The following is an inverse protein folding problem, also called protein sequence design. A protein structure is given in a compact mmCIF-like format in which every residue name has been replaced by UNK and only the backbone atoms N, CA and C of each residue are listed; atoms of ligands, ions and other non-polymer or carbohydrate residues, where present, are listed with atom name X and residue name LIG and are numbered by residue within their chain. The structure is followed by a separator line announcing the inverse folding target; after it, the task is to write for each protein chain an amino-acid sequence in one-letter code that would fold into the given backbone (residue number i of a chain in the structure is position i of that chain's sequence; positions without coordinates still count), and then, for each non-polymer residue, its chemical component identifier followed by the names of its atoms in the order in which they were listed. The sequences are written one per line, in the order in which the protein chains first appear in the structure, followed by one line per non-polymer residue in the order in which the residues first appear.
data_IF_343220173410
#
_entry.id   IF_343220173410
#
_cell.length_a   1.000
_cell.length_b   1.000
_cell.length_c   1.000
_cell.angle_alpha   90.00
_cell.angle_beta   90.00
_cell.angle_gamma   90.00
#
_symmetry.space_group_name_H-M   'P 1'
#
loop_
_entity.id
_entity.type
_entity.pdbx_description
1 polymer ?
#
# COMPACT_ATOMS: atom_id res chain seq x y z
N UNK A 1 34.69 -8.42 -16.03
CA UNK A 1 34.10 -8.16 -14.65
C UNK A 1 34.21 -6.54 -14.98
N UNK A 2 33.31 -6.60 -14.56
CA UNK A 2 32.26 -4.70 -14.67
C UNK A 2 32.03 -4.87 -12.52
N UNK A 3 32.79 -3.54 -12.33
CA UNK A 3 32.57 -3.44 -10.98
C UNK A 3 30.63 -3.26 -10.75
N UNK A 4 30.68 -4.12 -9.44
CA UNK A 4 29.06 -3.58 -9.21
C UNK A 4 29.67 -2.95 -8.17
N UNK A 5 28.77 -1.32 -8.46
CA UNK A 5 28.88 0.02 -7.64
C UNK A 5 28.04 -0.36 -6.51
N UNK A 6 29.04 -0.34 -5.59
CA UNK A 6 29.07 -0.41 -4.02
C UNK A 6 27.51 0.53 -3.64
N UNK A 7 26.28 0.97 -4.17
CA UNK A 7 25.94 2.22 -3.94
C UNK A 7 25.38 2.00 -2.36
N UNK A 8 25.79 2.64 -1.35
CA UNK A 8 26.03 2.86 0.07
C UNK A 8 24.36 3.73 -0.16
N UNK A 9 23.59 3.23 0.85
CA UNK A 9 22.07 4.30 1.43
C UNK A 9 22.93 5.74 1.63
N UNK A 10 22.01 6.36 1.01
CA UNK A 10 22.36 7.89 2.08
C UNK A 10 21.93 7.82 3.26
N UNK A 11 22.43 8.85 3.67
CA UNK A 11 21.71 9.24 5.47
C UNK A 11 21.12 9.46 6.12
N UNK A 12 19.86 9.44 4.98
CA UNK A 12 18.62 9.83 4.82
C UNK A 12 17.48 8.73 5.12
N UNK A 13 16.72 8.80 5.75
CA UNK A 13 15.55 7.68 6.39
C UNK A 13 14.78 7.67 5.36
N UNK A 14 14.85 7.22 3.97
CA UNK A 14 13.85 7.35 3.26
C UNK A 14 13.12 5.88 3.38
N UNK A 15 11.99 5.54 3.47
CA UNK A 15 11.00 4.19 3.18
C UNK A 15 11.08 3.53 1.66
N UNK A 16 11.25 4.60 0.93
CA UNK A 16 11.45 4.13 -0.51
C UNK A 16 12.48 4.93 -1.10
N UNK A 17 13.88 3.88 -1.64
CA UNK A 17 14.46 4.73 -2.64
C UNK A 17 14.63 4.19 -3.73
N UNK A 18 13.98 4.43 -4.85
CA UNK A 18 13.91 4.17 -6.08
C UNK A 18 15.48 4.81 -6.81
N UNK A 19 16.03 4.36 -7.55
CA UNK A 19 16.92 4.86 -7.90
C UNK A 19 16.99 4.23 -9.46
N UNK A 20 16.97 5.00 -10.62
CA UNK A 20 16.86 4.88 -11.87
C UNK A 20 15.86 3.32 -12.19
N UNK A 21 14.70 3.20 -11.67
CA UNK A 21 14.17 1.60 -11.42
C UNK A 21 13.40 1.23 -12.87
N UNK A 22 13.71 0.54 -13.39
CA UNK A 22 12.64 -0.26 -14.38
C UNK A 22 12.43 -1.59 -14.24
N UNK A 23 11.30 -1.63 -14.53
CA UNK A 23 10.23 -3.36 -14.64
C UNK A 23 10.38 -3.55 -15.89
N UNK A 24 10.94 -4.97 -16.44
CA UNK A 24 10.40 -5.07 -18.16
C UNK A 24 9.86 -6.62 -17.78
N UNK A 25 9.37 -6.98 -18.93
CA UNK A 25 8.07 -8.06 -19.06
C UNK A 25 8.22 -8.44 -20.49
N UNK A 26 8.39 -9.88 -21.13
CA UNK A 26 8.34 -10.21 -22.27
C UNK A 26 9.06 -9.29 -23.21
N UNK A 27 10.15 -8.50 -22.80
CA UNK A 27 10.76 -7.65 -23.25
C UNK A 27 10.23 -5.97 -23.71
N UNK A 28 9.58 -5.70 -22.96
CA UNK A 28 8.71 -4.69 -23.20
C UNK A 28 8.89 -3.93 -21.28
N UNK A 29 8.81 -2.65 -21.25
CA UNK A 29 9.40 -2.05 -20.35
C UNK A 29 7.84 -1.78 -19.83
N UNK A 30 7.58 -2.17 -18.72
CA UNK A 30 6.02 -1.58 -18.05
C UNK A 30 5.86 -0.42 -17.38
N UNK A 31 7.15 -0.35 -16.58
CA UNK A 31 7.33 0.97 -16.02
C UNK A 31 8.88 1.33 -16.01
N UNK A 32 9.39 2.79 -15.85
CA UNK A 32 10.59 3.10 -15.62
C UNK A 32 10.83 3.78 -16.96
N UNK A 33 12.40 4.24 -16.41
CA UNK A 33 13.17 4.54 -15.62
C UNK A 33 12.48 5.52 -14.60
N UNK A 34 12.58 4.61 -12.98
CA UNK A 34 12.20 5.98 -12.17
C UNK A 34 12.75 5.93 -11.00
N UNK A 35 12.53 7.22 -10.79
CA UNK A 35 13.50 7.91 -9.30
C UNK A 35 12.03 8.52 -8.83
N UNK A 36 12.56 7.80 -7.17
CA UNK A 36 10.90 8.26 -6.85
C UNK A 36 11.68 7.50 -5.10
N UNK A 37 11.59 8.53 -4.02
CA UNK A 37 11.99 8.61 -2.75
C UNK A 37 10.63 9.12 -1.87
N UNK A 38 10.32 8.48 -0.71
CA UNK A 38 9.31 8.85 0.33
C UNK A 38 10.08 8.19 1.52
N UNK A 39 9.42 9.19 1.95
CA UNK A 39 9.90 9.97 3.58
C UNK A 39 8.50 9.51 4.67
N UNK A 40 8.73 8.80 6.02
CA UNK A 40 7.83 8.59 7.01
C UNK A 40 6.17 9.38 7.07
N UNK A 41 6.64 11.37 7.38
CA UNK A 41 5.46 11.58 7.13
C UNK A 41 4.77 11.75 5.84
N UNK A 42 5.16 11.20 4.62
CA UNK A 42 4.72 11.52 3.31
C UNK A 42 4.20 11.36 2.83
N UNK A 43 2.46 11.71 2.27
CA UNK A 43 0.96 10.94 2.05
C UNK A 43 1.14 11.10 0.29
N UNK A 44 1.47 9.89 -0.56
CA UNK A 44 1.59 10.27 -1.75
C UNK A 44 0.18 9.33 -2.57
N UNK A 45 0.10 10.37 -3.83
CA UNK A 45 -1.08 9.62 -4.29
C UNK A 45 -0.31 9.40 -5.55
N UNK A 46 -0.84 8.02 -6.53
CA UNK A 46 -0.07 7.95 -7.92
C UNK A 46 -1.23 7.79 -8.77
N UNK A 47 -1.57 8.57 -9.66
CA UNK A 47 -2.53 8.73 -10.84
C UNK A 47 -1.93 8.84 -12.19
N UNK A 48 -2.78 7.88 -12.85
CA UNK A 48 -2.56 7.71 -14.31
C UNK A 48 -3.50 6.45 -14.97
N UNK A 49 -3.82 6.69 -16.05
CA UNK A 49 -4.94 5.78 -16.68
C UNK A 49 -4.77 3.78 -16.57
N UNK A 50 -5.18 3.70 -16.96
CA UNK A 50 -5.36 1.74 -16.81
C UNK A 50 -4.45 1.61 -17.18
N UNK A 51 -3.61 0.39 -16.97
CA UNK A 51 -2.38 0.23 -18.04
C UNK A 51 -1.01 1.57 -17.96
N UNK A 52 -0.98 2.34 -16.75
CA UNK A 52 -0.18 2.93 -16.50
C UNK A 52 1.44 2.39 -15.99
N UNK A 53 1.39 1.61 -15.47
CA UNK A 53 2.42 0.63 -14.70
C UNK A 53 2.29 1.07 -13.28
N UNK A 54 1.07 1.96 -12.68
CA UNK A 54 0.98 2.03 -11.38
C UNK A 54 0.75 1.23 -10.30
N UNK A 55 0.27 -0.16 -11.06
CA UNK A 55 0.47 -1.67 -9.85
C UNK A 55 1.50 -2.22 -9.96
N UNK A 56 2.18 -2.09 -10.73
CA UNK A 56 3.63 -2.65 -11.02
C UNK A 56 4.59 -1.65 -9.97
N UNK A 57 4.67 -0.32 -10.31
CA UNK A 57 5.14 0.60 -9.19
C UNK A 57 5.24 0.31 -7.74
N UNK A 58 4.00 0.00 -7.55
CA UNK A 58 3.74 -0.29 -6.21
C UNK A 58 4.23 -1.56 -5.99
N UNK A 59 4.17 -2.89 -6.52
CA UNK A 59 3.97 -4.02 -6.28
C UNK A 59 6.10 -3.98 -5.91
N UNK A 60 6.78 -3.08 -6.92
CA UNK A 60 8.23 -3.19 -6.69
C UNK A 60 8.01 -2.27 -4.75
N UNK A 61 7.49 -1.31 -4.65
CA UNK A 61 7.67 -0.68 -3.17
C UNK A 61 6.85 -1.71 -2.00
N UNK A 62 6.23 -2.44 -2.23
CA UNK A 62 5.63 -3.82 -1.50
C UNK A 62 6.26 -4.72 -1.29
N UNK A 63 7.67 -4.79 -1.24
CA UNK A 63 8.68 -5.29 -1.78
C UNK A 63 7.93 -7.47 -2.59
N UNK A 64 7.05 -6.96 -3.46
CA UNK A 64 6.51 -8.30 -4.31
C UNK A 64 6.96 -8.54 -5.23
N UNK A 65 7.57 -7.20 -5.94
CA UNK A 65 8.48 -7.92 -7.63
C UNK A 65 9.84 -7.24 -7.44
N UNK A 66 10.68 -7.49 -8.00
CA UNK A 66 11.80 -7.22 -8.12
C UNK A 66 12.20 -6.38 -9.32
N UNK A 67 12.86 -5.32 -9.35
CA UNK A 67 13.71 -4.36 -10.61
C UNK A 67 14.05 -5.11 -11.70
N UNK A 68 13.86 -4.95 -13.12
CA UNK A 68 14.77 -5.29 -13.65
C UNK A 68 16.10 -4.46 -14.04
N UNK A 69 15.96 -3.33 -13.79
CA UNK A 69 17.02 -2.34 -14.01
C UNK A 69 17.06 -1.52 -12.59
N UNK A 70 18.33 -0.94 -12.30
CA UNK A 70 18.29 0.67 -11.16
C UNK A 70 18.34 -0.26 -9.91
N UNK A 71 18.19 0.63 -8.97
CA UNK A 71 18.64 -0.08 -7.54
C UNK A 71 17.43 0.70 -6.47
N UNK A 72 16.81 -0.24 -6.16
CA UNK A 72 15.54 -0.01 -5.23
C UNK A 72 15.83 -0.58 -3.62
N UNK A 73 15.74 0.38 -2.68
CA UNK A 73 15.87 0.22 -1.33
C UNK A 73 14.30 0.43 -0.80
N UNK A 74 13.97 -0.24 0.42
CA UNK A 74 12.85 -0.04 1.24
C UNK A 74 13.61 -0.37 2.57
N UNK A 75 13.01 1.28 3.24
CA UNK A 75 13.81 1.56 4.53
C UNK A 75 15.36 1.13 5.05
N UNK A 76 15.58 1.89 4.12
CA UNK A 76 17.51 1.60 3.71
C UNK A 76 17.69 0.01 3.37
N UNK A 77 16.90 -1.17 3.23
CA UNK A 77 17.69 -2.22 2.82
C UNK A 77 17.34 -2.40 1.42
N UNK A 78 18.21 -2.80 0.60
CA UNK A 78 18.56 -3.19 -1.21
C UNK A 78 17.37 -4.20 -1.26
N UNK A 79 16.46 -4.26 -2.13
CA UNK A 79 15.51 -5.46 -2.80
C UNK A 79 16.53 -6.28 -3.48
N UNK A 80 16.35 -7.50 -3.26
CA UNK A 80 17.38 -8.60 -3.57
C UNK A 80 18.05 -8.92 -3.06
N UNK A 81 19.16 -8.15 -1.58
CA UNK A 81 20.51 -8.56 -1.38
C UNK A 81 19.65 -8.57 0.76
N UNK A 82 18.37 -8.45 0.91
CA UNK A 82 17.87 -8.46 1.72
C UNK A 82 17.22 -9.51 2.14
N UNK A 83 16.33 -10.20 3.25
CA UNK A 83 15.23 -11.37 3.69
C UNK A 83 14.06 -10.55 3.52
N UNK A 84 13.46 -10.32 2.24
CA UNK A 84 12.11 -9.80 1.91
C UNK A 84 10.68 -10.03 2.72
N UNK A 85 11.19 -11.24 3.40
CA UNK A 85 10.10 -11.66 4.50
C UNK A 85 10.02 -10.47 5.77
N UNK A 86 11.30 -9.65 6.26
CA UNK A 86 10.99 -8.73 7.21
C UNK A 86 10.39 -7.79 6.87
N UNK A 87 10.96 -7.33 5.60
CA UNK A 87 10.36 -5.83 5.30
C UNK A 87 8.70 -6.26 4.78
N UNK A 88 8.82 -7.05 4.13
CA UNK A 88 6.92 -7.20 4.00
C UNK A 88 5.93 -7.15 5.34
N UNK A 89 6.93 -7.88 6.69
CA UNK A 89 6.27 -7.38 7.26
C UNK A 89 5.78 -5.93 8.30
N UNK A 90 6.79 -5.06 7.71
CA UNK A 90 6.18 -3.56 7.87
C UNK A 90 5.85 -2.80 6.97
N UNK A 91 5.13 -3.62 5.98
CA UNK A 91 4.34 -2.81 4.44
C UNK A 91 2.59 -4.01 4.61
N UNK A 92 1.70 -2.74 4.91
CA UNK A 92 0.56 -3.02 4.58
C UNK A 92 0.19 -2.94 3.50
N UNK A 93 -0.13 -3.54 3.34
CA UNK A 93 -0.77 -3.78 1.16
C UNK A 93 -2.58 -4.05 1.68
N UNK A 94 -3.60 -3.21 0.50
CA UNK A 94 -4.83 -3.29 0.54
C UNK A 94 -5.01 -3.12 -1.20
N UNK A 95 -4.83 -4.73 -1.54
CA UNK A 95 -5.23 -4.57 -2.98
C UNK A 95 -6.27 -5.50 -3.14
N UNK A 96 -6.51 -5.75 -4.82
CA UNK A 96 -7.51 -6.80 -5.05
C UNK A 96 -6.69 -8.24 -5.35
N UNK A 97 -5.42 -7.79 -5.33
CA UNK A 97 -4.74 -9.38 -5.49
C UNK A 97 -4.59 -10.43 -4.21
N UNK A 98 -4.40 -8.84 -3.10
CA UNK A 98 -4.66 -9.56 -1.38
C UNK A 98 -6.39 -10.34 -1.45
N UNK A 99 -7.31 -9.01 -1.75
CA UNK A 99 -8.59 -9.87 -1.76
C UNK A 99 -8.75 -11.35 -2.19
N UNK A 100 -8.40 -11.63 -3.80
CA UNK A 100 -8.70 -12.78 -4.58
C UNK A 100 -7.79 -14.07 -3.61
N UNK A 101 -6.97 -13.73 -2.68
CA UNK A 101 -6.66 -14.90 -1.63
C UNK A 101 -7.04 -15.46 -0.79
N UNK A 102 -7.86 -14.87 0.10
CA UNK A 102 -8.51 -14.92 1.12
C UNK A 102 -9.94 -15.67 0.96
N UNK A 103 -9.85 -16.97 1.36
CA UNK A 103 -11.32 -18.20 1.35
C UNK A 103 -12.39 -17.40 1.95
N UNK A 104 -13.45 -18.15 1.04
CA UNK A 104 -14.59 -17.56 1.38
C UNK A 104 -15.04 -17.95 2.93
N UNK A 105 -14.79 -18.68 3.44
CA UNK A 105 -14.96 -19.30 4.76
C UNK A 105 -14.34 -18.55 5.87
N UNK A 106 -13.47 -18.01 5.34
CA UNK A 106 -12.54 -16.98 6.44
C UNK A 106 -13.59 -16.25 7.09
N UNK A 107 -13.49 -16.17 8.74
CA UNK A 107 -14.06 -15.20 9.80
C UNK A 107 -13.26 -14.03 9.75
N UNK A 108 -13.88 -12.26 9.94
CA UNK A 108 -13.40 -11.29 9.26
C UNK A 108 -12.63 -11.02 10.87
N UNK A 109 -12.69 -11.25 12.00
CA UNK A 109 -12.48 -11.10 13.09
C UNK A 109 -11.14 -12.01 13.21
N UNK A 110 -10.98 -13.74 12.21
CA UNK A 110 -9.18 -13.85 12.44
C UNK A 110 -8.77 -13.30 11.49
N UNK A 111 -9.36 -13.42 10.03
CA UNK A 111 -8.31 -12.67 9.30
C UNK A 111 -7.92 -10.94 9.45
N UNK A 112 -8.32 -10.28 10.38
CA UNK A 112 -7.64 -9.37 10.88
C UNK A 112 -6.61 -9.29 11.63
N UNK A 113 -7.04 -10.32 13.04
CA UNK A 113 -5.85 -10.59 13.88
C UNK A 113 -4.82 -11.63 13.18
N UNK A 114 -4.88 -12.12 12.34
CA UNK A 114 -3.94 -13.23 12.09
C UNK A 114 -2.73 -12.05 11.24
N UNK A 115 -2.84 -11.21 10.84
CA UNK A 115 -2.56 -9.98 9.88
C UNK A 115 -1.27 -9.77 10.77
N UNK A 116 -1.44 -9.84 12.26
CA UNK A 116 -0.55 -9.22 12.75
C UNK A 116 1.02 -9.59 12.88
N UNK A 117 0.75 -11.42 12.76
CA UNK A 117 1.14 -12.66 12.52
C UNK A 117 2.18 -12.54 10.99
N UNK A 118 2.09 -11.65 9.94
CA UNK A 118 1.69 -12.26 8.45
C UNK A 118 1.12 -13.41 7.84
N UNK A 119 0.12 -13.78 8.66
CA UNK A 119 -0.62 -14.74 8.10
C UNK A 119 -1.86 -14.49 7.96
N UNK A 120 -2.24 -15.45 6.66
CA UNK A 120 -3.57 -15.13 5.70
C UNK A 120 -4.53 -16.35 7.05
N UNK A 121 -5.57 -16.05 7.85
CA UNK A 121 -6.38 -16.66 8.41
C UNK A 121 -5.60 -16.98 9.63
N UNK A 122 -6.50 -17.50 10.83
CA UNK A 122 -5.98 -18.06 12.05
C UNK A 122 -5.46 -19.62 12.26
N UNK A 123 -3.99 -19.73 12.27
CA UNK A 123 -3.45 -20.67 12.18
C UNK A 123 -3.02 -21.76 13.46
N UNK A 124 -1.62 -21.23 13.81
CA UNK A 124 -1.13 -22.31 14.88
C UNK A 124 -0.37 -21.09 16.15
N UNK A 125 -0.33 -19.85 15.64
CA UNK A 125 -0.31 -18.52 16.93
C UNK A 125 -1.09 -18.42 18.08
N UNK A 126 -0.31 -18.58 18.87
CA UNK A 126 -0.99 -18.11 20.34
C UNK A 126 -1.30 -16.82 20.04
N UNK A 127 -2.57 -16.48 19.57
CA UNK A 127 -2.92 -14.73 20.04
C UNK A 127 -2.94 -14.62 21.41
N UNK A 128 -2.91 -13.30 21.62
CA UNK A 128 -3.31 -12.65 22.63
C UNK A 128 -4.59 -11.83 22.98
N UNK A 129 -5.36 -11.49 23.94
CA UNK A 129 -6.09 -10.91 24.37
C UNK A 129 -6.33 -9.44 23.69
N UNK A 130 -5.12 -9.07 24.09
CA UNK A 130 -4.39 -7.37 23.19
C UNK A 130 -4.21 -7.86 21.68
N UNK A 131 -4.33 -8.65 21.08
CA UNK A 131 -4.50 -8.78 19.19
C UNK A 131 -5.92 -8.93 19.03
N UNK A 132 -6.50 -9.19 19.76
CA UNK A 132 -8.02 -9.06 19.77
C UNK A 132 -8.71 -7.77 19.62
N UNK A 133 -8.45 -6.92 21.03
CA UNK A 133 -8.51 -5.93 21.31
C UNK A 133 -7.84 -4.94 20.34
N UNK A 134 -7.15 -4.66 19.63
CA UNK A 134 -6.48 -4.01 18.56
C UNK A 134 -7.10 -4.65 17.47
N UNK A 135 -7.31 -5.47 16.98
CA UNK A 135 -7.94 -6.00 15.84
C UNK A 135 -9.47 -5.09 15.95
N UNK A 136 -10.14 -5.30 17.07
CA UNK A 136 -11.52 -4.32 16.85
C UNK A 136 -11.45 -3.34 17.45
N UNK A 137 -11.24 -2.15 17.54
CA UNK A 137 -10.20 -0.96 17.67
C UNK A 137 -10.15 -0.49 16.64
N UNK A 138 -9.50 -1.19 15.23
CA UNK A 138 -9.19 -1.23 13.78
C UNK A 138 -10.33 -1.39 13.11
N UNK A 139 -11.31 -2.70 13.29
CA UNK A 139 -12.40 -2.63 12.93
C UNK A 139 -13.31 -1.51 12.91
N UNK A 140 -13.25 -0.68 13.96
CA UNK A 140 -13.96 -0.01 14.42
C UNK A 140 -13.60 1.12 13.85
N UNK A 141 -12.75 1.80 13.71
CA UNK A 141 -12.09 3.11 13.10
C UNK A 141 -12.47 2.81 11.31
N UNK A 142 -11.82 1.73 10.84
CA UNK A 142 -12.68 1.74 9.31
C UNK A 142 -13.92 1.32 9.30
N UNK A 143 -14.80 1.55 10.26
CA UNK A 143 -16.27 1.37 10.15
C UNK A 143 -16.84 0.01 10.04
N UNK A 144 -16.37 -1.23 10.19
CA UNK A 144 -16.36 -2.45 9.91
C UNK A 144 -16.82 -3.49 11.28
N UNK A 145 -16.76 -2.99 12.94
CA UNK A 145 -17.12 -3.47 13.49
C UNK A 145 -18.33 -4.62 13.44
N UNK A 146 -19.25 -4.51 12.77
CA UNK A 146 -20.76 -4.77 12.12
C UNK A 146 -20.48 -6.41 11.55
N UNK A 147 -19.37 -6.37 10.83
CA UNK A 147 -18.49 -7.57 10.10
C UNK A 147 -18.13 -8.44 11.24
N UNK A 148 -17.30 -7.99 12.25
CA UNK A 148 -16.41 -9.03 12.96
C UNK A 148 -16.61 -10.47 12.91
N UNK A 149 -18.00 -10.81 12.81
CA UNK A 149 -18.50 -12.62 12.70
C UNK A 149 -18.82 -13.09 11.38
N UNK A 150 -18.89 -11.82 10.64
CA UNK A 150 -19.12 -12.44 9.30
C UNK A 150 -18.36 -13.47 8.59
N UNK A 151 -18.19 -14.44 7.92
CA UNK A 151 -17.34 -14.62 6.76
C UNK A 151 -17.25 -13.87 5.29
N UNK A 152 -15.98 -14.03 5.08
CA UNK A 152 -15.62 -13.63 3.75
C UNK A 152 -16.46 -13.72 2.56
N UNK A 153 -16.61 -14.87 2.51
CA UNK A 153 -17.78 -14.79 1.40
C UNK A 153 -19.03 -14.06 1.42
N UNK A 154 -19.73 -13.32 2.42
CA UNK A 154 -20.41 -13.31 2.90
C UNK A 154 -20.97 -11.54 2.14
N UNK A 155 -19.39 -10.79 2.16
CA UNK A 155 -19.45 -9.25 2.35
C UNK A 155 -19.13 -8.58 1.20
N UNK A 156 -20.18 -7.54 0.95
CA UNK A 156 -19.94 -6.63 -0.38
C UNK A 156 -18.53 -6.41 -0.91
N UNK A 157 -18.70 -5.56 -2.12
CA UNK A 157 -17.20 -5.49 -2.04
C UNK A 157 -17.12 -4.30 -1.12
N UNK A 158 -17.26 -2.95 -1.06
CA UNK A 158 -17.09 -2.28 -0.11
C UNK A 158 -16.84 -2.67 1.02
N UNK A 159 -17.46 -3.77 1.40
CA UNK A 159 -17.08 -4.50 3.18
C UNK A 159 -15.74 -5.17 3.35
N UNK A 160 -15.62 -5.86 2.02
CA UNK A 160 -14.21 -6.31 1.72
C UNK A 160 -13.16 -5.48 1.25
N UNK A 161 -13.23 -4.07 0.92
CA UNK A 161 -12.33 -3.13 0.97
C UNK A 161 -11.92 -2.46 2.41
N UNK A 162 -13.22 -2.23 3.35
CA UNK A 162 -12.76 -1.99 4.67
C UNK A 162 -11.97 -3.32 6.04
N UNK A 163 -12.37 -4.26 4.94
CA UNK A 163 -11.56 -5.48 6.12
C UNK A 163 -10.28 -5.77 5.74
N UNK A 164 -9.91 -5.87 4.25
CA UNK A 164 -8.56 -5.55 3.76
C UNK A 164 -7.60 -4.72 4.61
N UNK A 165 -7.81 -3.16 4.58
CA UNK A 165 -7.39 -2.19 5.10
C UNK A 165 -7.14 -2.32 6.41
N UNK A 166 -8.33 -2.53 7.29
CA UNK A 166 -8.23 -2.97 8.88
C UNK A 166 -7.06 -4.16 8.87
N UNK A 167 -6.97 -5.03 7.88
CA UNK A 167 -6.13 -6.25 7.71
C UNK A 167 -4.53 -5.52 7.83
N UNK A 168 -4.57 -4.63 6.35
CA UNK A 168 -3.30 -4.47 6.26
C UNK A 168 -2.70 -2.99 7.42
N UNK A 169 -3.43 -2.30 8.32
CA UNK A 169 -3.29 -1.86 9.76
C UNK A 169 -2.73 -2.47 10.61
N UNK A 170 -3.39 -3.74 10.70
CA UNK A 170 -2.98 -4.27 11.94
C UNK A 170 -1.50 -4.69 11.93
N UNK A 171 -0.77 -4.93 11.22
CA UNK A 171 0.52 -5.40 11.06
C UNK A 171 1.21 -4.01 11.68
N UNK A 172 1.01 -3.05 11.98
CA UNK A 172 1.49 -1.69 12.44
C UNK A 172 2.42 -1.41 11.53
N UNK A 173 1.97 -1.28 9.76
CA UNK A 173 3.07 -1.27 9.21
C UNK A 173 4.17 0.37 8.91
N UNK A 174 5.43 0.22 8.55
CA UNK A 174 6.06 1.51 8.38
C UNK A 174 5.53 2.16 7.11
N UNK A 175 4.84 1.41 6.14
CA UNK A 175 4.38 1.81 4.61
C UNK A 175 2.91 1.07 4.68
N UNK A 176 1.58 2.04 4.58
CA UNK A 176 0.49 1.61 3.81
C UNK A 176 0.51 1.80 2.47
N UNK A 177 0.27 0.47 1.41
CA UNK A 177 0.11 0.90 0.16
C UNK A 177 -1.69 0.28 0.11
N UNK A 178 -2.17 1.42 -0.71
CA UNK A 178 -3.92 1.11 -0.85
C UNK A 178 -3.36 1.23 -2.39
N UNK A 179 -3.93 -0.13 -3.28
CA UNK A 179 -4.40 -0.15 -4.45
C UNK A 179 -5.76 -0.21 -4.79
N UNK A 180 -6.42 1.25 -5.58
CA UNK A 180 -7.46 1.90 -5.46
C UNK A 180 -8.91 1.13 -4.26
N UNK A 181 -8.37 1.72 -3.28
CA UNK A 181 -9.22 0.97 -2.35
C UNK A 181 -10.56 1.77 -2.15
N UNK A 182 -11.16 2.57 -2.79
CA UNK A 182 -12.48 2.92 -3.03
C UNK A 182 -12.93 2.46 -4.19
N UNK A 183 -12.71 1.29 -5.44
CA UNK A 183 -13.06 0.61 -6.26
C UNK A 183 -14.38 -0.42 -6.23
N UNK A 184 -15.16 -0.19 -6.61
CA UNK A 184 -16.78 -0.86 -6.55
C UNK A 184 -17.33 -0.63 -5.38
N UNK A 185 -16.83 0.65 -4.75
CA UNK A 185 -17.95 0.99 -3.84
C UNK A 185 -19.01 2.06 -4.46
N UNK A 186 -20.26 2.18 -3.59
CA UNK A 186 -21.23 3.06 -3.74
C UNK A 186 -20.76 4.14 -3.31
N UNK A 187 -21.31 5.11 -3.64
CA UNK A 187 -20.88 6.91 -3.21
C UNK A 187 -20.86 7.53 -1.59
N UNK A 188 -22.40 6.84 -0.86
CA UNK A 188 -21.78 6.99 0.50
C UNK A 188 -20.61 5.96 1.28
N UNK A 189 -19.85 4.80 0.86
CA UNK A 189 -19.02 4.47 1.61
C UNK A 189 -17.84 4.58 0.53
N UNK A 190 -17.66 5.37 -0.63
CA UNK A 190 -16.65 6.00 -0.88
C UNK A 190 -16.39 7.41 -0.09
N UNK A 191 -16.98 8.03 -0.15
CA UNK A 191 -17.48 8.94 0.75
C UNK A 191 -16.66 8.79 2.00
N UNK A 192 -17.35 8.05 2.93
CA UNK A 192 -16.38 7.09 4.28
C UNK A 192 -15.34 6.96 4.11
N UNK A 193 -14.99 6.44 3.47
CA UNK A 193 -13.57 6.07 3.02
C UNK A 193 -12.94 6.75 3.41
N UNK A 194 -12.70 7.87 2.20
CA UNK A 194 -11.90 9.00 1.42
C UNK A 194 -11.83 9.73 3.20
N UNK A 195 -12.95 9.82 3.78
CA UNK A 195 -12.77 10.70 5.06
C UNK A 195 -11.93 9.67 5.88
N UNK A 196 -12.12 8.65 6.25
CA UNK A 196 -11.27 7.83 7.04
C UNK A 196 -9.60 8.13 6.43
N UNK A 197 -9.53 7.97 5.44
CA UNK A 197 -7.80 7.68 5.04
C UNK A 197 -7.37 9.16 5.18
N UNK A 198 -8.62 10.52 5.08
CA UNK A 198 -8.17 11.64 5.03
C UNK A 198 -7.69 12.34 6.77
N UNK A 199 -8.52 11.42 8.05
CA UNK A 199 -8.19 11.47 9.23
C UNK A 199 -7.05 10.60 9.40
N UNK A 200 -6.62 9.79 8.54
CA UNK A 200 -5.82 8.58 8.79
C UNK A 200 -4.11 9.74 8.47
N UNK A 201 -4.45 10.27 7.47
CA UNK A 201 -2.99 11.06 6.89
C UNK A 201 -3.00 12.02 7.79
N UNK A 202 -3.86 12.81 8.60
CA UNK A 202 -3.21 14.25 9.40
C UNK A 202 -2.59 13.59 10.65
N UNK A 203 -2.79 11.75 11.16
CA UNK A 203 -2.27 11.54 12.40
C UNK A 203 -0.81 11.44 12.65
N UNK A 204 0.18 12.10 13.07
CA UNK A 204 1.28 12.09 12.82
C UNK A 204 1.99 10.91 13.22
N UNK A 205 1.16 10.08 13.66
CA UNK A 205 1.65 8.62 14.32
C UNK A 205 1.40 7.55 12.94
N UNK A 206 1.20 7.52 12.25
CA UNK A 206 0.09 7.29 11.01
C UNK A 206 1.62 6.55 10.04
N UNK A 207 1.37 5.27 9.60
CA UNK A 207 2.46 5.36 8.13
C UNK A 207 2.82 6.11 7.01
N UNK A 208 3.49 5.91 6.61
CA UNK A 208 3.66 6.39 5.13
C UNK A 208 2.89 6.16 4.64
N UNK A 209 1.61 6.64 3.18
CA UNK A 209 0.47 6.24 2.88
C UNK A 209 1.18 6.51 1.07
N UNK A 210 1.26 5.42 0.64
CA UNK A 210 0.85 5.17 -0.93
C UNK A 210 -0.15 4.82 -1.95
N UNK A 211 -0.79 5.78 -2.05
CA UNK A 211 -2.55 5.13 -2.55
C UNK A 211 -2.17 5.71 -4.15
N UNK A 212 -2.87 4.11 -5.17
CA UNK A 212 -3.26 4.41 -6.23
C UNK A 212 -4.31 4.77 -6.72
N UNK A 213 -5.01 5.79 -7.46
CA UNK A 213 -6.27 6.21 -7.74
C UNK A 213 -6.36 6.50 -9.52
N UNK A 214 -6.77 6.51 -10.09
CA UNK A 214 -7.46 6.96 -11.55
C UNK A 214 -8.13 8.27 -11.29
N UNK A 215 -9.21 8.49 -10.17
CA UNK A 215 -10.34 9.47 -9.63
C UNK A 215 -9.51 10.79 -8.98
N UNK A 216 -9.38 11.98 -9.28
CA UNK A 216 -8.97 13.03 -8.46
C UNK A 216 -9.65 13.25 -7.28
N UNK A 217 -10.94 12.94 -7.77
CA UNK A 217 -11.79 13.49 -6.37
C UNK A 217 -11.61 12.13 -5.15
N UNK A 218 -11.01 11.29 -5.56
CA UNK A 218 -10.56 10.30 -4.43
C UNK A 218 -9.86 10.17 -3.31
N UNK A 219 -9.11 11.50 -4.02
CA UNK A 219 -7.73 11.86 -2.84
C UNK A 219 -8.15 12.63 -2.09
N UNK A 220 -7.57 11.17 -0.42
CA UNK A 220 -8.18 12.50 1.02
C UNK A 220 -7.41 13.45 1.03
N UNK A 221 -8.09 14.32 1.82
CA UNK A 221 -7.16 15.47 2.38
C UNK A 221 -6.01 14.99 3.45
N UNK A 222 -4.82 16.15 3.66
CA UNK A 222 -3.87 15.49 3.96
C UNK A 222 -2.46 14.78 3.44
N UNK A 223 -3.35 14.07 2.30
CA UNK A 223 -2.05 14.03 0.89
C UNK A 223 -1.13 15.18 0.38
N UNK A 224 0.24 14.88 0.63
CA UNK A 224 1.45 16.17 0.33
C UNK A 224 1.98 16.08 -0.73
N UNK A 225 2.04 14.67 -1.64
CA UNK A 225 2.84 14.10 -2.82
C UNK A 225 1.80 13.67 -3.56
N UNK A 226 1.99 14.01 -5.16
CA UNK A 226 1.41 13.58 -6.47
C UNK A 226 2.33 12.56 -6.81
N UNK A 227 2.26 11.84 -7.45
CA UNK A 227 2.87 11.31 -8.99
C UNK A 227 2.20 11.19 -10.08
N UNK A 228 2.58 11.46 -11.36
CA UNK A 228 1.30 11.54 -12.36
C UNK A 228 2.34 10.03 -13.38
N UNK A 229 1.44 9.25 -13.67
CA UNK A 229 1.93 7.83 -14.73
C UNK A 229 1.43 7.65 -15.68
N UNK A 230 2.35 8.07 -16.95
CA UNK A 230 1.61 7.46 -17.84
C UNK A 230 2.18 6.68 -18.83
N UNK A 231 1.97 5.73 -19.43
CA UNK A 231 2.85 5.01 -20.49
C UNK A 231 3.96 4.43 -19.78
N UNK A 232 4.06 4.15 -18.49
CA UNK A 232 4.85 3.47 -17.75
C UNK A 232 6.22 4.59 -17.30
N UNK A 233 5.78 6.08 -17.51
CA UNK A 233 6.80 6.72 -17.54
C UNK A 233 6.05 7.69 -16.26
N UNK A 234 7.38 8.44 -15.67
CA UNK A 234 6.83 9.70 -14.80
C UNK A 234 6.40 10.86 -15.33
N UNK A 235 5.30 11.54 -15.68
CA UNK A 235 5.12 12.63 -16.53
C UNK A 235 5.60 13.71 -15.24
N UNK A 236 5.21 13.49 -14.09
CA UNK A 236 5.32 14.67 -13.14
C UNK A 236 5.12 14.10 -11.28
N UNK A 237 6.12 14.48 -10.60
CA UNK A 237 6.04 14.54 -9.25
C UNK A 237 6.46 15.39 -8.12
N UNK A 238 5.51 15.60 -7.64
CA UNK A 238 6.26 16.22 -6.37
C UNK A 238 5.37 16.98 -5.22
N UNK A 239 5.29 17.77 -4.60
CA UNK A 239 4.15 18.28 -3.90
C UNK A 239 2.52 18.27 -4.54
N UNK A 240 1.95 18.03 -3.93
CA UNK A 240 0.40 17.70 -4.55
C UNK A 240 -0.32 19.27 -5.49
N UNK A 241 0.07 20.32 -4.58
CA UNK A 241 -0.43 21.45 -5.48
C UNK A 241 0.20 21.78 -6.50
N UNK A 242 1.60 21.23 -6.63
CA UNK A 242 2.43 21.52 -7.72
C UNK A 242 1.80 20.78 -8.79
N UNK A 243 1.41 19.59 -8.85
CA UNK A 243 1.62 18.45 -9.68
C UNK A 243 -0.10 18.15 -10.21
N UNK A 244 -0.88 18.20 -9.28
CA UNK A 244 -2.43 18.71 -9.45
C UNK A 244 -2.32 20.11 -9.48
N UNK A 245 -2.02 21.30 -10.65
CA UNK A 245 -2.70 22.37 -10.86
C UNK A 245 -4.31 22.17 -12.00
N UNK A 246 -4.93 22.95 -11.16
CA UNK A 246 -6.16 23.06 -11.95
C UNK A 246 -5.83 24.34 -12.85
N UNK A 247 -5.99 24.18 -14.46
CA UNK A 247 -6.26 24.91 -15.14
C UNK A 247 -7.40 24.49 -15.90
#
# INVERSE_FOLDING_TARGET
MEGVNDVTPTDQDWLVDFRGVELRRGGKTLVGPVDWQVELDERWVIIGPNGAGKTSLVRMAAAEQFPSKGTAFLMGEQIGKTDMRDLRALIGISSAAVQSRIPDNERVDDLVVSAGYAVLGRWREEYQDMDFSRADDILAQVGATHLKERTWGTLSEGEKKRVVLARALMSNPELLILDEPSAGMDLGGREDLVGYLGDLAMDPDAPAIVMITHHVEEIPYGFTHAMLLDEGKVVAKGLINSVLTSE
#
